data_IF_939313748204
#
_entry.id   IF_939313748204
#
_cell.length_a   1.000
_cell.length_b   1.000
_cell.length_c   1.000
_cell.angle_alpha   90.00
_cell.angle_beta   90.00
_cell.angle_gamma   90.00
#
_symmetry.space_group_name_H-M   'P 1'
#
loop_
_entity.id
_entity.type
_entity.pdbx_description
1 polymer ?
#
# COMPACT_ATOMS: atom_id res chain seq x y z
N UNK A 1 -24.36 -32.07 -11.45
CA UNK A 1 -23.20 -32.00 -10.62
C UNK A 1 -22.91 -30.58 -10.71
N UNK A 2 -22.94 -30.45 -9.14
CA UNK A 2 -22.43 -28.64 -8.96
C UNK A 2 -21.11 -28.73 -9.56
N UNK A 3 -20.61 -28.02 -10.05
CA UNK A 3 -19.13 -27.45 -10.06
C UNK A 3 -18.15 -27.53 -8.92
N UNK A 4 -17.02 -28.04 -9.25
CA UNK A 4 -16.43 -27.88 -7.62
C UNK A 4 -15.67 -25.98 -8.07
N UNK A 5 -15.92 -25.44 -7.28
CA UNK A 5 -15.44 -24.19 -7.30
C UNK A 5 -14.17 -23.74 -7.06
N UNK A 6 -13.70 -23.31 -7.73
CA UNK A 6 -11.67 -23.25 -7.96
C UNK A 6 -11.18 -23.40 -6.52
N UNK A 7 -10.17 -23.72 -6.56
CA UNK A 7 -9.41 -23.53 -5.47
C UNK A 7 -8.05 -22.30 -5.47
N UNK A 8 -7.74 -21.65 -4.51
CA UNK A 8 -6.39 -20.75 -5.13
C UNK A 8 -5.07 -21.52 -5.53
N UNK A 9 -4.49 -20.64 -6.32
CA UNK A 9 -3.56 -20.91 -6.59
C UNK A 9 -2.60 -21.01 -6.09
N UNK A 10 -2.45 -20.47 -4.90
CA UNK A 10 -1.15 -21.28 -4.10
C UNK A 10 -1.52 -22.44 -3.62
N UNK A 11 -0.21 -23.05 -3.95
CA UNK A 11 0.13 -24.23 -3.82
C UNK A 11 -0.82 -25.30 -2.92
N UNK A 12 -0.83 -25.45 -1.92
CA UNK A 12 -1.23 -26.68 -0.75
C UNK A 12 -2.78 -25.96 -0.16
N UNK A 13 -2.85 -24.31 -0.39
CA UNK A 13 -4.17 -23.96 -0.16
C UNK A 13 -5.49 -24.55 -0.66
N UNK A 14 -6.45 -25.06 0.58
CA UNK A 14 -7.66 -25.75 0.18
C UNK A 14 -8.89 -24.45 0.36
N UNK A 15 -8.64 -23.11 0.45
CA UNK A 15 -9.68 -22.28 0.35
C UNK A 15 -9.96 -22.02 -1.11
N UNK A 16 -11.68 -21.44 -1.13
CA UNK A 16 -11.95 -20.76 -2.03
C UNK A 16 -11.14 -19.96 -2.93
N UNK A 17 -10.67 -19.50 -4.46
CA UNK A 17 -10.09 -18.67 -4.96
C UNK A 17 -11.47 -17.70 -5.19
N UNK A 18 -11.40 -16.76 -4.35
CA UNK A 18 -12.39 -15.66 -5.05
C UNK A 18 -11.84 -14.20 -5.72
N UNK A 19 -10.95 -14.25 -5.86
CA UNK A 19 -10.19 -13.09 -6.45
C UNK A 19 -8.94 -13.49 -7.31
N UNK A 20 -9.14 -13.14 -8.69
CA UNK A 20 -8.00 -13.86 -9.46
C UNK A 20 -7.40 -14.75 -9.77
N UNK A 21 -7.91 -16.09 -8.86
CA UNK A 21 -7.38 -17.06 -8.73
C UNK A 21 -6.89 -17.03 -7.15
N UNK A 22 -7.13 -16.10 -6.11
CA UNK A 22 -6.66 -16.38 -5.03
C UNK A 22 -7.38 -16.71 -4.15
N UNK A 23 -7.69 -17.06 -2.82
CA UNK A 23 -8.41 -16.86 -1.93
C UNK A 23 -7.88 -15.42 -1.09
N UNK A 24 -8.99 -14.95 -0.17
CA UNK A 24 -8.54 -13.45 0.40
C UNK A 24 -7.93 -13.02 1.06
N UNK A 25 -6.60 -14.17 1.67
CA UNK A 25 -5.78 -14.21 2.19
C UNK A 25 -4.32 -14.24 1.48
N UNK A 26 -4.29 -14.87 0.42
CA UNK A 26 -3.46 -15.10 -0.39
C UNK A 26 -3.59 -14.08 -1.59
N UNK A 27 -4.38 -13.47 -1.75
CA UNK A 27 -5.14 -12.49 -2.85
C UNK A 27 -4.20 -10.47 -1.88
N UNK A 28 -4.51 -10.60 -0.84
CA UNK A 28 -4.14 -9.61 0.02
C UNK A 28 -2.76 -9.56 -0.44
N UNK A 29 -2.23 -10.72 -0.08
CA UNK A 29 -0.72 -10.73 0.61
C UNK A 29 0.21 -10.17 -0.69
N UNK A 30 -0.38 -11.18 -2.15
CA UNK A 30 -0.12 -10.73 -3.43
C UNK A 30 0.01 -9.36 -3.94
N UNK A 31 -0.99 -9.23 -3.96
CA UNK A 31 -1.51 -7.04 -4.41
C UNK A 31 -0.90 -6.36 -3.44
N UNK A 32 0.00 -6.52 -1.80
CA UNK A 32 0.59 -5.85 -1.13
C UNK A 32 2.38 -6.33 -1.69
N UNK A 33 2.27 -7.14 -2.51
CA UNK A 33 3.52 -7.43 -2.97
C UNK A 33 4.00 -6.56 -4.20
N UNK A 34 3.10 -6.95 -4.70
CA UNK A 34 3.11 -6.04 -6.19
C UNK A 34 3.42 -4.28 -5.75
N UNK A 35 2.28 -3.98 -5.07
CA UNK A 35 2.45 -2.51 -5.13
C UNK A 35 3.04 -2.16 -4.18
N UNK A 36 3.86 -3.00 -3.61
CA UNK A 36 4.74 -2.59 -2.55
C UNK A 36 6.18 -2.75 -3.70
N UNK A 37 6.02 -3.09 -5.33
CA UNK A 37 7.32 -3.32 -6.26
C UNK A 37 7.37 -2.25 -6.76
N UNK A 38 6.07 -1.43 -7.14
CA UNK A 38 5.39 -0.83 -8.37
C UNK A 38 5.93 0.14 -7.28
N UNK A 39 5.47 0.91 -5.97
CA UNK A 39 5.86 2.11 -5.01
C UNK A 39 7.57 2.06 -5.38
N UNK A 40 8.28 1.20 -5.25
CA UNK A 40 9.83 1.32 -4.64
C UNK A 40 10.77 1.31 -6.37
N UNK A 41 10.05 0.86 -7.51
CA UNK A 41 10.88 0.56 -8.60
C UNK A 41 11.19 2.44 -9.28
N UNK A 42 12.51 2.16 -9.27
CA UNK A 42 12.81 4.05 -9.79
C UNK A 42 12.86 4.71 -8.96
N UNK A 43 12.06 4.69 -7.23
CA UNK A 43 12.60 5.16 -6.47
C UNK A 43 13.61 5.66 -5.76
N UNK A 44 13.09 6.92 -4.94
CA UNK A 44 14.65 7.44 -3.84
C UNK A 44 13.68 7.55 -2.65
N UNK A 45 13.97 6.98 -1.60
CA UNK A 45 13.96 7.67 -0.32
C UNK A 45 13.52 8.99 0.08
N UNK A 46 12.19 9.01 0.29
CA UNK A 46 11.74 10.60 0.51
C UNK A 46 11.87 11.50 1.44
N UNK A 47 12.87 10.57 2.45
CA UNK A 47 14.07 11.31 3.28
C UNK A 47 15.01 12.04 2.87
N UNK A 48 15.11 11.68 1.44
CA UNK A 48 16.13 12.56 0.56
C UNK A 48 15.66 13.58 -0.35
N UNK A 49 14.48 14.32 -0.05
CA UNK A 49 14.06 14.73 -0.91
C UNK A 49 14.04 16.20 -0.19
N UNK A 50 13.89 17.21 -1.41
CA UNK A 50 13.75 18.68 -0.70
C UNK A 50 12.59 18.89 -0.08
N UNK A 51 11.47 18.44 -0.52
CA UNK A 51 10.54 18.61 0.80
C UNK A 51 10.06 17.50 1.83
N UNK A 52 11.05 17.29 2.53
CA UNK A 52 10.98 16.44 3.55
C UNK A 52 11.54 17.61 4.66
N UNK A 53 10.56 17.72 5.60
CA UNK A 53 10.10 18.48 7.00
C UNK A 53 10.38 18.15 7.88
N UNK A 54 11.28 17.26 8.03
CA UNK A 54 11.90 16.28 9.42
C UNK A 54 13.25 16.61 9.50
N UNK A 55 13.49 15.56 10.62
CA UNK A 55 15.00 15.64 10.72
C UNK A 55 15.66 15.04 9.68
N UNK A 56 17.16 15.58 9.85
CA UNK A 56 18.67 15.31 9.24
C UNK A 56 18.35 13.58 9.69
N UNK A 57 18.08 12.72 8.67
CA UNK A 57 18.53 11.53 9.39
C UNK A 57 18.92 10.74 8.05
N UNK A 58 20.10 10.16 8.72
CA UNK A 58 21.19 9.16 7.05
C UNK A 58 19.89 7.91 6.67
N UNK A 59 19.93 7.92 5.44
CA UNK A 59 19.18 6.57 5.45
C UNK A 59 19.93 5.54 5.75
N UNK A 60 18.83 4.28 6.39
CA UNK A 60 19.71 3.00 6.86
C UNK A 60 18.31 1.86 6.75
N UNK A 61 18.91 1.17 6.33
CA UNK A 61 17.73 -0.43 5.90
C UNK A 61 17.35 0.01 4.37
N UNK A 62 16.49 -1.42 4.20
CA UNK A 62 16.34 -1.35 2.95
C UNK A 62 15.23 -0.40 2.31
N UNK A 63 14.74 -0.02 1.03
CA UNK A 63 13.70 1.14 0.72
C UNK A 63 12.66 -0.05 0.74
N UNK A 64 11.32 0.85 1.53
CA UNK A 64 10.27 0.25 1.55
C UNK A 64 9.11 0.91 0.73
N UNK A 65 8.09 0.36 0.91
CA UNK A 65 6.45 0.97 0.66
C UNK A 65 6.07 1.78 1.95
N UNK A 66 6.11 2.61 2.12
CA UNK A 66 5.34 3.75 3.18
C UNK A 66 4.12 3.96 2.98
N UNK A 67 2.93 3.56 3.50
CA UNK A 67 1.60 3.66 3.62
C UNK A 67 1.38 5.00 4.13
N UNK A 68 0.79 5.88 3.34
CA UNK A 68 0.58 7.56 3.95
C UNK A 68 -0.89 7.43 5.20
N UNK A 69 -1.52 6.24 4.77
CA UNK A 69 -2.88 6.29 5.33
C UNK A 69 -2.45 4.54 5.60
N UNK A 70 -2.84 3.97 6.57
CA UNK A 70 -2.61 2.94 7.02
C UNK A 70 -3.34 1.81 6.48
N UNK A 71 -2.51 0.89 6.07
CA UNK A 71 -3.18 -0.16 5.35
C UNK A 71 -4.60 -0.76 6.01
N UNK A 72 -4.37 -1.02 7.66
CA UNK A 72 -5.96 -0.66 7.86
C UNK A 72 -6.83 -0.60 7.46
N UNK A 73 -6.94 0.92 6.48
CA UNK A 73 -7.91 1.42 5.44
C UNK A 73 -7.85 0.47 3.87
N UNK A 74 -8.23 -0.23 3.71
CA UNK A 74 -8.42 -0.98 2.93
C UNK A 74 -8.73 -0.29 1.45
N UNK A 75 -10.26 0.69 1.22
CA UNK A 75 -9.82 1.46 0.56
C UNK A 75 -9.09 2.62 -0.40
N UNK A 76 -8.17 2.06 0.49
CA UNK A 76 -6.56 3.08 0.00
C UNK A 76 -5.49 2.54 0.16
N UNK A 77 -5.41 1.22 0.73
CA UNK A 77 -4.45 0.72 0.63
C UNK A 77 -3.62 -0.07 -0.52
N UNK A 78 -4.24 0.32 -1.83
CA UNK A 78 -3.70 -0.18 -2.86
C UNK A 78 -4.04 1.40 -4.06
N UNK A 79 -3.66 2.46 -3.37
CA UNK A 79 -3.86 3.96 -4.50
C UNK A 79 -2.11 4.31 -4.42
N UNK A 80 -1.42 4.40 -5.85
CA UNK A 80 -0.58 4.85 -5.39
C UNK A 80 -0.35 6.21 -4.71
N UNK A 81 -1.34 7.28 -5.16
CA UNK A 81 -1.65 8.66 -4.57
C UNK A 81 -0.70 8.01 -2.77
N UNK A 82 -1.26 6.91 -2.26
CA UNK A 82 -1.12 6.74 -0.39
C UNK A 82 0.25 5.54 0.13
N UNK A 83 1.23 5.83 -1.24
CA UNK A 83 2.36 5.39 -0.75
C UNK A 83 3.69 6.07 -1.40
N UNK A 84 4.20 5.97 -0.53
CA UNK A 84 5.75 6.69 -1.04
C UNK A 84 6.90 5.49 -0.69
N UNK A 85 7.80 5.51 -1.67
CA UNK A 85 9.03 4.64 -1.01
C UNK A 85 9.83 5.61 0.15
N UNK A 86 10.34 5.00 1.08
CA UNK A 86 11.08 5.29 2.09
C UNK A 86 11.98 4.22 2.50
N UNK A 87 13.30 4.65 3.01
CA UNK A 87 14.43 3.55 3.56
C UNK A 87 13.54 2.97 5.17
N UNK A 88 14.56 2.21 5.48
CA UNK A 88 13.59 1.31 7.05
C UNK A 88 13.71 2.62 8.22
N UNK A 89 14.75 3.30 8.24
CA UNK A 89 15.40 4.35 8.76
C UNK A 89 13.86 6.02 8.94
N UNK A 90 14.12 6.29 7.67
CA UNK A 90 13.14 7.16 7.76
C UNK A 90 11.62 6.61 7.86
N UNK A 91 11.67 5.69 7.52
CA UNK A 91 9.55 5.24 7.65
C UNK A 91 9.21 4.64 9.15
N UNK A 92 10.48 4.30 9.86
CA UNK A 92 10.44 3.84 11.27
C UNK A 92 10.02 5.20 12.07
N UNK A 93 10.90 6.39 11.76
CA UNK A 93 10.69 7.47 11.99
C UNK A 93 9.39 8.28 11.99
N UNK A 94 9.03 8.24 10.69
CA UNK A 94 7.43 8.70 10.02
C UNK A 94 6.73 8.14 11.25
N UNK A 95 6.30 6.51 10.83
CA UNK A 95 5.46 5.65 11.72
C UNK A 95 5.63 6.19 12.79
N UNK A 96 6.64 7.23 13.78
CA UNK A 96 6.32 6.95 15.27
C UNK A 96 6.56 8.55 15.34
N UNK A 97 6.03 9.27 14.86
CA UNK A 97 5.94 10.51 15.05
C UNK A 97 4.87 11.00 13.63
N UNK A 98 3.21 10.90 14.49
CA UNK A 98 2.20 11.05 13.68
C UNK A 98 1.57 12.41 13.40
N UNK A 99 2.44 13.25 14.05
CA UNK A 99 1.64 14.84 14.03
C UNK A 99 2.51 15.35 12.34
N UNK A 100 3.93 15.49 12.80
CA UNK A 100 4.87 15.23 11.47
C UNK A 100 4.45 14.49 10.35
N UNK A 101 4.47 13.15 10.50
CA UNK A 101 3.69 12.71 9.47
C UNK A 101 2.49 13.73 8.88
N UNK A 102 1.47 13.52 9.07
CA UNK A 102 0.33 14.04 9.17
C UNK A 102 0.31 15.58 8.19
N UNK A 103 1.30 16.63 9.16
CA UNK A 103 2.16 17.63 8.61
C UNK A 103 2.42 17.88 7.03
N UNK A 104 3.02 16.55 7.31
CA UNK A 104 4.35 16.09 5.72
C UNK A 104 3.12 15.79 4.85
N UNK A 105 1.91 14.83 4.90
CA UNK A 105 0.89 14.22 4.35
C UNK A 105 0.09 15.31 3.59
N UNK A 106 -0.03 15.98 4.61
CA UNK A 106 -1.03 17.50 3.95
C UNK A 106 -0.41 18.25 3.05
N UNK A 107 1.07 18.37 3.31
CA UNK A 107 2.21 19.03 2.05
C UNK A 107 2.13 18.29 0.71
N UNK A 108 2.65 16.85 0.67
CA UNK A 108 3.07 16.00 -0.36
C UNK A 108 1.59 15.74 -1.11
N UNK A 109 0.39 16.10 -0.78
CA UNK A 109 -1.38 15.46 -1.00
C UNK A 109 -1.40 16.35 -1.71
N UNK A 110 -1.69 18.12 -0.70
CA UNK A 110 -2.31 18.64 -1.11
C UNK A 110 -4.00 18.37 -1.47
N UNK A 111 -4.39 18.67 -2.18
CA UNK A 111 -5.87 18.66 -2.37
C UNK A 111 -6.33 16.99 -2.43
N UNK A 112 -5.30 16.23 -2.57
CA UNK A 112 -5.74 14.29 -2.59
C UNK A 112 -5.70 14.04 -1.06
N UNK A 113 -4.69 14.55 -0.23
CA UNK A 113 -5.24 14.23 0.79
C UNK A 113 -6.40 14.05 1.56
N UNK A 114 -7.36 14.96 1.65
CA UNK A 114 -8.87 14.73 2.13
C UNK A 114 -9.69 14.11 1.01
N UNK A 115 -9.42 13.91 -0.37
CA UNK A 115 -9.96 12.43 -1.02
C UNK A 115 -9.43 11.72 -0.74
N UNK A 116 -8.60 11.05 -0.21
CA UNK A 116 -7.93 9.85 0.28
C UNK A 116 -8.08 9.47 1.71
N UNK A 117 -8.63 10.43 2.63
CA UNK A 117 -8.97 10.70 3.77
C UNK A 117 -10.78 10.42 3.81
N UNK A 118 -11.43 10.83 3.28
CA UNK A 118 -12.68 10.33 2.75
C UNK A 118 -12.84 9.12 2.16
N UNK A 119 -12.39 8.54 0.88
CA UNK A 119 -11.87 7.56 0.18
C UNK A 119 -12.11 6.04 1.53
N UNK A 120 -10.39 6.72 2.26
CA UNK A 120 -10.20 5.79 3.52
C UNK A 120 -11.91 5.37 4.56
N UNK A 121 -12.38 6.50 4.79
CA UNK A 121 -13.92 6.11 5.78
C UNK A 121 -14.55 5.69 5.10
N UNK A 122 -14.60 5.63 3.76
CA UNK A 122 -15.79 5.18 3.20
C UNK A 122 -16.51 3.93 2.88
N UNK A 123 -17.36 3.92 2.51
CA UNK A 123 -18.00 1.67 2.35
C UNK A 123 -17.74 1.76 0.87
N UNK A 124 -16.95 1.97 0.31
CA UNK A 124 -16.61 1.47 -0.82
C UNK A 124 -16.12 0.40 -0.90
N UNK A 125 -15.94 -0.50 -1.76
CA UNK A 125 -15.77 -1.97 -2.04
C UNK A 125 -13.91 -1.76 -2.50
N UNK A 126 -13.47 -1.96 -1.57
CA UNK A 126 -11.74 -2.37 -1.63
C UNK A 126 -11.44 -3.17 -2.78
N UNK A 127 -12.21 -4.61 -2.68
CA UNK A 127 -12.30 -5.66 -3.45
C UNK A 127 -11.34 -5.19 -5.25
N UNK A 128 -12.39 -4.37 -5.61
CA UNK A 128 -11.99 -4.01 -7.55
C UNK A 128 -10.69 -3.22 -6.97
N UNK A 129 -9.91 -2.71 -5.93
CA UNK A 129 -8.80 -2.51 -6.21
C UNK A 129 -8.03 -2.96 -5.86
N UNK A 130 -7.61 -3.87 -5.14
CA UNK A 130 -6.91 -5.56 -4.98
C UNK A 130 -6.91 -6.25 -6.06
N UNK A 131 -7.97 -6.22 -6.80
CA UNK A 131 -8.34 -7.10 -7.78
C UNK A 131 -7.68 -6.97 -9.15
N UNK A 132 -7.33 -5.10 -9.26
CA UNK A 132 -7.06 -4.24 -10.72
C UNK A 132 -5.24 -4.46 -9.99
N UNK A 133 -4.92 -4.32 -9.27
CA UNK A 133 -3.68 -5.10 -9.04
C UNK A 133 -3.31 -6.07 -9.18
N UNK A 134 -3.70 -7.24 -9.04
CA UNK A 134 -3.27 -8.54 -9.28
C UNK A 134 -3.48 -8.07 -10.59
N UNK A 135 -4.44 -8.15 -11.20
CA UNK A 135 -4.58 -8.37 -13.05
C UNK A 135 -3.52 -7.52 -13.74
N UNK A 136 -2.85 -6.43 -13.25
CA UNK A 136 -1.71 -5.67 -13.70
C UNK A 136 -0.45 -6.58 -13.76
N UNK A 137 -0.58 -7.84 -13.03
CA UNK A 137 0.81 -8.67 -12.84
C UNK A 137 0.41 -9.50 -14.49
N UNK A 138 -0.84 -9.72 -15.03
CA UNK A 138 -0.65 -10.86 -15.95
C UNK A 138 -0.68 -10.21 -17.42
#
# INVERSE_FOLDING_TARGET
MPSKLPRCKVGRCKKIARHVGYCKTHATKRADKIFSLMIREGGRCYGTKAFWSGPLIQCGGYLSCCHLFSRKYRNVRWDARNAVPMCGTHHYWFDHNPIEKDDMMLEWLGLDYEMLRLQALSNEDWRIRMETVLRGEE
#
